data_IF_314803314693
#
_entry.id   IF_314803314693
#
_cell.length_a   1.000
_cell.length_b   1.000
_cell.length_c   1.000
_cell.angle_alpha   90.00
_cell.angle_beta   90.00
_cell.angle_gamma   90.00
#
_symmetry.space_group_name_H-M   'P 1'
#
loop_
_entity.id
_entity.type
_entity.pdbx_description
1 polymer ?
#
# COMPACT_ATOMS: atom_id res chain seq x y z
N UNK A 1 1.27 6.01 -80.00
CA UNK A 1 1.14 7.12 -80.39
C UNK A 1 -0.18 7.60 -79.52
N UNK A 2 0.30 9.30 -79.09
CA UNK A 2 -0.97 9.75 -77.68
C UNK A 2 -0.39 9.76 -76.62
N UNK A 3 0.43 10.57 -76.20
CA UNK A 3 0.68 11.07 -74.94
C UNK A 3 -0.84 11.61 -74.21
N UNK A 4 -1.04 11.56 -72.86
CA UNK A 4 -1.59 12.82 -72.53
C UNK A 4 -1.31 12.83 -70.77
N UNK A 5 -0.69 13.93 -70.47
CA UNK A 5 -0.24 14.35 -69.07
C UNK A 5 -1.76 15.18 -68.26
N UNK A 6 -2.06 14.55 -67.15
CA UNK A 6 -2.72 15.67 -66.19
C UNK A 6 -2.47 15.43 -64.70
N UNK A 7 -2.04 16.00 -64.51
CA UNK A 7 -1.59 16.32 -62.87
C UNK A 7 -2.91 16.77 -61.62
N UNK A 8 -2.96 16.11 -61.26
CA UNK A 8 -4.52 16.11 -60.23
C UNK A 8 -3.45 16.37 -58.71
N UNK A 9 -4.00 17.59 -58.57
CA UNK A 9 -3.41 18.60 -57.03
C UNK A 9 -3.79 17.43 -56.10
N UNK A 10 -2.43 17.75 -55.31
CA UNK A 10 -2.74 16.19 -53.99
C UNK A 10 -3.12 17.86 -52.81
N UNK A 11 -4.34 17.87 -52.38
CA UNK A 11 -4.63 18.74 -51.24
C UNK A 11 -4.40 18.40 -49.91
N UNK A 12 -2.91 18.72 -49.71
CA UNK A 12 -2.58 18.27 -47.91
C UNK A 12 -3.68 18.87 -47.14
N UNK A 13 -4.82 17.71 -46.48
CA UNK A 13 -5.34 18.67 -45.52
C UNK A 13 -4.38 18.58 -44.48
N UNK A 14 -4.07 19.01 -43.50
CA UNK A 14 -3.40 19.79 -42.37
C UNK A 14 -4.43 19.68 -41.27
N UNK A 15 -4.33 18.17 -40.71
CA UNK A 15 -5.36 18.19 -39.73
C UNK A 15 -4.24 18.63 -38.72
N UNK A 16 -4.57 20.10 -37.98
CA UNK A 16 -4.30 20.34 -36.62
C UNK A 16 -4.36 19.70 -35.44
N UNK A 17 -3.94 18.63 -35.10
CA UNK A 17 -3.67 18.04 -33.55
C UNK A 17 -3.33 19.22 -32.82
N UNK A 18 -4.24 19.62 -32.22
CA UNK A 18 -3.87 20.49 -31.10
C UNK A 18 -3.94 19.75 -29.99
N UNK A 19 -2.61 19.11 -29.64
CA UNK A 19 -2.30 18.42 -28.74
C UNK A 19 -3.04 19.30 -27.41
N UNK A 20 -3.60 19.28 -26.41
CA UNK A 20 -3.99 19.99 -25.23
C UNK A 20 -2.52 19.10 -24.16
N UNK A 21 -1.29 19.86 -24.14
CA UNK A 21 -0.26 18.96 -23.37
C UNK A 21 -1.23 19.98 -21.87
N UNK A 22 -2.02 18.78 -21.08
CA UNK A 22 -2.26 19.47 -19.82
C UNK A 22 -1.38 19.55 -19.23
N UNK A 23 -1.16 20.79 -18.70
CA UNK A 23 0.32 20.88 -17.70
C UNK A 23 -0.20 20.48 -16.69
N UNK A 24 0.65 18.95 -16.08
CA UNK A 24 0.69 18.11 -14.87
C UNK A 24 1.39 19.47 -14.28
N UNK A 25 0.92 20.31 -13.46
CA UNK A 25 0.88 21.27 -12.53
C UNK A 25 1.69 20.13 -11.56
N UNK A 26 3.38 19.70 -11.63
CA UNK A 26 4.42 18.67 -11.33
C UNK A 26 3.93 18.81 -9.01
N UNK A 27 3.35 18.04 -8.61
CA UNK A 27 2.90 18.28 -7.35
C UNK A 27 4.24 18.55 -6.48
N UNK A 28 4.33 19.27 -5.95
CA UNK A 28 5.81 19.64 -5.30
C UNK A 28 5.67 19.18 -3.83
N UNK A 29 6.52 18.32 -3.43
CA UNK A 29 6.55 17.92 -1.89
C UNK A 29 7.27 19.37 -1.13
N UNK A 30 6.34 19.52 -0.31
CA UNK A 30 7.00 20.81 1.16
C UNK A 30 7.37 20.31 2.41
N UNK A 31 8.69 20.62 2.43
CA UNK A 31 9.38 19.71 3.66
C UNK A 31 8.67 20.22 4.84
N UNK A 32 8.56 19.61 6.17
CA UNK A 32 7.50 19.86 7.14
C UNK A 32 8.57 21.07 8.03
N UNK A 33 8.09 21.72 9.02
CA UNK A 33 9.14 22.68 9.48
C UNK A 33 9.00 23.07 10.86
N UNK A 34 9.49 23.34 11.62
CA UNK A 34 9.42 23.69 13.63
C UNK A 34 8.18 24.41 13.69
N UNK A 35 8.06 25.69 12.53
CA UNK A 35 6.76 26.10 12.98
C UNK A 35 5.65 25.77 12.93
N UNK A 36 5.64 25.03 11.74
CA UNK A 36 4.30 23.73 11.22
C UNK A 36 4.02 22.95 12.34
N UNK A 37 4.70 22.56 13.45
CA UNK A 37 4.36 21.74 14.58
C UNK A 37 4.38 22.13 15.50
N UNK A 38 3.82 23.80 15.59
CA UNK A 38 3.97 24.77 16.68
C UNK A 38 2.64 24.12 17.91
N UNK A 39 1.63 23.39 17.87
CA UNK A 39 0.78 22.69 18.44
C UNK A 39 0.97 21.66 19.39
N UNK A 40 2.26 21.40 18.43
CA UNK A 40 3.16 19.53 19.30
C UNK A 40 4.33 20.49 19.88
N UNK A 41 5.00 21.54 20.06
CA UNK A 41 6.23 21.88 20.87
C UNK A 41 6.27 21.39 21.58
N UNK A 42 5.30 21.46 22.87
CA UNK A 42 5.56 20.89 24.03
C UNK A 42 6.08 19.28 24.33
N UNK A 43 5.61 18.61 23.42
CA UNK A 43 5.05 17.36 23.42
C UNK A 43 6.69 16.59 22.70
N UNK A 44 6.76 17.28 21.64
CA UNK A 44 8.23 17.03 20.65
C UNK A 44 9.74 17.84 21.80
N UNK A 45 9.25 18.64 22.36
CA UNK A 45 10.61 18.99 23.52
C UNK A 45 10.98 18.16 24.52
N UNK A 46 9.65 17.53 24.99
CA UNK A 46 9.68 15.93 26.01
C UNK A 46 10.29 15.13 25.82
N UNK A 47 10.76 14.92 24.45
CA UNK A 47 11.44 13.66 23.49
C UNK A 47 12.86 14.38 23.01
N UNK A 48 12.98 15.86 23.58
CA UNK A 48 14.21 16.01 22.98
C UNK A 48 14.74 16.72 21.64
N UNK A 49 13.34 16.66 21.31
CA UNK A 49 13.28 17.33 19.85
C UNK A 49 12.98 18.66 19.88
N UNK A 50 13.76 20.01 19.99
CA UNK A 50 13.68 21.34 19.87
C UNK A 50 13.95 22.08 18.60
N UNK A 51 13.25 22.99 18.38
CA UNK A 51 13.58 24.08 17.08
C UNK A 51 14.85 23.86 16.90
N UNK A 52 16.12 23.20 17.68
CA UNK A 52 17.48 23.11 17.53
C UNK A 52 17.86 21.79 16.72
N UNK A 53 17.33 21.31 17.58
CA UNK A 53 17.39 19.97 16.74
C UNK A 53 16.39 19.33 15.42
N UNK A 54 15.41 19.64 15.47
CA UNK A 54 14.36 19.38 14.84
C UNK A 54 14.49 19.18 13.35
N UNK A 55 15.36 20.18 12.28
CA UNK A 55 16.07 19.71 11.26
C UNK A 55 16.77 18.52 10.87
N UNK A 56 17.89 18.13 11.93
CA UNK A 56 18.85 17.14 12.31
C UNK A 56 17.60 15.70 12.81
N UNK A 57 16.54 15.93 13.09
CA UNK A 57 15.57 15.00 13.45
C UNK A 57 15.04 14.31 12.24
N UNK A 58 14.32 15.50 11.51
CA UNK A 58 13.87 15.28 9.65
C UNK A 58 14.70 14.58 9.06
N UNK A 59 15.79 15.00 8.69
CA UNK A 59 17.11 14.28 8.20
C UNK A 59 17.10 13.05 8.55
N UNK A 60 17.27 12.08 10.17
CA UNK A 60 17.82 11.18 10.50
C UNK A 60 16.21 10.10 9.76
N UNK A 61 14.52 10.25 10.09
CA UNK A 61 13.66 10.21 10.23
C UNK A 61 14.09 9.30 8.47
N UNK A 62 14.03 10.94 7.44
CA UNK A 62 14.26 10.27 6.05
C UNK A 62 15.64 9.65 5.74
N UNK A 63 16.15 9.70 6.35
CA UNK A 63 17.65 8.72 6.02
C UNK A 63 17.16 7.00 6.40
N UNK A 64 16.14 6.88 7.71
CA UNK A 64 15.72 5.74 8.35
C UNK A 64 14.72 5.25 7.07
N UNK A 65 13.54 5.95 6.70
CA UNK A 65 13.11 5.71 5.69
C UNK A 65 13.29 5.59 4.61
N UNK A 66 13.93 6.11 3.97
CA UNK A 66 14.76 5.41 3.24
C UNK A 66 15.78 3.70 2.96
N UNK A 67 15.96 4.04 3.96
CA UNK A 67 16.69 1.91 4.56
C UNK A 67 15.54 1.30 4.51
N UNK A 68 14.50 1.53 5.20
CA UNK A 68 13.23 1.02 5.80
C UNK A 68 12.32 0.55 4.26
N UNK A 69 12.67 1.35 3.31
CA UNK A 69 11.47 0.90 2.07
C UNK A 69 12.74 0.13 1.18
N UNK A 70 13.92 0.07 1.25
CA UNK A 70 14.52 -1.14 0.59
C UNK A 70 14.63 -2.14 1.16
N UNK A 71 14.59 -2.35 2.69
CA UNK A 71 14.53 -3.41 3.93
C UNK A 71 13.25 -4.17 3.88
N UNK A 72 11.70 -3.47 3.60
CA UNK A 72 10.70 -4.08 2.47
C UNK A 72 10.49 -4.49 1.56
N UNK A 73 11.29 -3.70 0.81
CA UNK A 73 11.47 -4.52 -0.46
C UNK A 73 12.09 -6.22 -0.78
N UNK A 74 13.18 -5.74 0.10
CA UNK A 74 14.02 -7.28 0.31
C UNK A 74 13.64 -8.50 1.28
N UNK A 75 12.44 -8.04 1.96
CA UNK A 75 11.40 -8.88 2.62
C UNK A 75 10.63 -9.56 1.34
N UNK A 76 9.94 -8.18 0.77
CA UNK A 76 9.18 -9.32 -0.51
C UNK A 76 10.15 -9.76 -1.42
N UNK A 77 11.10 -9.88 -1.76
CA UNK A 77 11.74 -10.66 -2.45
C UNK A 77 12.51 -12.29 -1.52
N UNK A 78 13.01 -11.71 -0.39
CA UNK A 78 12.62 -13.51 0.38
C UNK A 78 11.49 -14.27 0.41
N UNK A 79 10.31 -13.19 0.46
CA UNK A 79 9.01 -13.94 0.35
C UNK A 79 8.49 -14.81 -1.07
N UNK A 80 8.74 -14.18 -1.48
CA UNK A 80 8.96 -14.39 -3.24
C UNK A 80 9.83 -15.67 -3.40
N UNK A 81 10.98 -15.29 -2.54
CA UNK A 81 11.71 -16.66 -2.97
C UNK A 81 11.74 -18.29 -2.29
N UNK A 82 10.93 -17.90 -1.08
CA UNK A 82 9.94 -19.01 -0.19
C UNK A 82 9.00 -19.69 -1.15
N UNK A 83 8.18 -18.59 -1.59
CA UNK A 83 6.99 -19.00 -1.99
C UNK A 83 6.36 -19.77 -3.17
N UNK A 84 6.97 -18.49 -4.30
CA UNK A 84 6.45 -18.33 -5.63
C UNK A 84 6.98 -19.75 -6.37
N UNK A 85 6.05 -20.17 -7.26
CA UNK A 85 6.06 -21.49 -8.04
C UNK A 85 6.78 -21.52 -9.46
N UNK A 86 6.39 -19.78 -9.82
CA UNK A 86 6.91 -18.78 -11.10
C UNK A 86 8.62 -19.01 -11.61
N UNK A 87 9.40 -19.01 -10.88
CA UNK A 87 10.88 -19.67 -11.59
C UNK A 87 11.69 -20.82 -11.07
N UNK A 88 11.04 -21.21 -10.35
CA UNK A 88 11.50 -22.88 -9.83
C UNK A 88 10.26 -24.32 -9.51
N UNK A 89 10.86 -25.08 -9.79
CA UNK A 89 9.62 -26.35 -9.39
C UNK A 89 9.98 -26.78 -7.91
N UNK A 90 10.64 -26.26 -7.71
CA UNK A 90 11.53 -26.91 -5.81
C UNK A 90 9.81 -26.66 -5.06
N UNK A 91 9.32 -26.98 -3.99
CA UNK A 91 8.24 -26.70 -3.14
C UNK A 91 8.19 -25.57 -2.83
N UNK A 92 7.19 -24.70 -2.30
CA UNK A 92 7.14 -23.97 -1.64
C UNK A 92 7.65 -23.99 -0.06
N UNK A 93 8.22 -23.30 0.46
CA UNK A 93 8.54 -22.75 1.98
C UNK A 93 7.34 -22.40 2.60
N UNK A 94 6.66 -22.00 3.54
CA UNK A 94 5.92 -21.69 4.64
C UNK A 94 6.88 -20.84 5.55
N UNK A 95 6.70 -19.39 5.08
CA UNK A 95 7.75 -18.49 6.04
C UNK A 95 7.72 -18.69 7.12
N UNK A 96 7.02 -19.15 8.42
CA UNK A 96 6.82 -19.36 9.15
C UNK A 96 7.66 -20.97 10.37
N UNK A 97 7.50 -21.93 9.09
CA UNK A 97 8.30 -22.78 9.37
C UNK A 97 9.35 -22.75 9.05
N UNK A 98 9.63 -21.93 7.86
CA UNK A 98 10.89 -21.61 7.72
C UNK A 98 12.06 -20.65 8.28
N UNK A 99 11.30 -19.61 9.54
CA UNK A 99 11.77 -19.12 10.48
C UNK A 99 12.18 -19.80 11.53
N UNK A 100 11.03 -20.98 11.94
CA UNK A 100 11.35 -21.80 13.07
C UNK A 100 12.32 -22.34 12.88
N UNK A 101 12.34 -23.11 11.98
CA UNK A 101 13.76 -23.86 11.16
C UNK A 101 15.18 -23.40 11.81
N UNK A 102 15.14 -22.03 11.07
CA UNK A 102 16.33 -20.94 11.39
C UNK A 102 16.30 -21.20 12.54
N UNK A 103 15.93 -20.67 13.95
CA UNK A 103 15.97 -20.68 14.97
C UNK A 103 16.30 -21.69 15.53
N UNK A 104 15.66 -23.10 15.40
CA UNK A 104 16.43 -24.26 16.01
C UNK A 104 17.36 -25.18 15.39
N UNK A 105 17.74 -24.39 13.97
CA UNK A 105 19.17 -25.07 13.33
C UNK A 105 20.32 -23.73 14.13
N UNK A 106 20.02 -22.95 15.30
CA UNK A 106 21.17 -22.30 15.65
C UNK A 106 21.74 -21.07 14.33
N UNK A 107 20.60 -20.42 13.72
CA UNK A 107 20.63 -19.43 12.37
C UNK A 107 21.22 -20.39 11.30
N UNK A 108 21.03 -21.20 10.89
CA UNK A 108 22.43 -21.69 9.51
C UNK A 108 20.70 -21.66 8.95
N UNK A 109 20.79 -21.30 7.59
CA UNK A 109 19.90 -21.18 6.51
C UNK A 109 19.29 -23.00 6.08
N UNK A 110 18.45 -23.65 6.25
CA UNK A 110 18.03 -24.70 5.63
C UNK A 110 18.13 -24.42 4.25
N UNK A 111 18.84 -25.92 4.09
CA UNK A 111 19.06 -26.26 2.39
C UNK A 111 18.36 -25.75 1.41
N UNK A 112 16.99 -26.68 1.48
CA UNK A 112 15.59 -26.06 1.14
C UNK A 112 15.66 -24.68 0.79
N UNK A 113 15.46 -23.51 1.73
CA UNK A 113 15.29 -22.54 1.43
C UNK A 113 17.12 -22.05 0.59
N UNK A 114 18.14 -22.16 0.86
CA UNK A 114 19.34 -21.95 0.21
C UNK A 114 18.91 -22.27 -1.08
N UNK A 115 18.45 -23.69 -1.81
CA UNK A 115 18.21 -24.05 -2.74
C UNK A 115 17.45 -23.18 -3.62
N UNK A 116 16.45 -22.42 -2.88
CA UNK A 116 15.36 -21.50 -3.79
C UNK A 116 15.91 -20.13 -3.96
N UNK A 117 16.37 -19.94 -2.56
CA UNK A 117 17.71 -18.57 -2.88
C UNK A 117 18.26 -18.27 -4.65
N UNK A 118 19.36 -19.50 -4.71
CA UNK A 118 19.86 -20.05 -5.69
C UNK A 118 19.08 -20.04 -6.96
N UNK A 119 18.19 -20.46 -7.53
CA UNK A 119 16.86 -20.90 -8.48
C UNK A 119 16.50 -19.11 -8.91
N UNK A 120 15.84 -18.35 -7.62
CA UNK A 120 16.03 -16.88 -8.09
C UNK A 120 17.38 -16.43 -8.55
N UNK A 121 18.13 -16.40 -8.03
CA UNK A 121 19.11 -15.80 -8.67
C UNK A 121 19.63 -15.80 -9.75
N UNK A 122 19.42 -17.50 -10.66
CA UNK A 122 19.48 -17.90 -11.50
C UNK A 122 18.14 -17.22 -12.87
N UNK A 123 17.28 -17.16 -12.13
CA UNK A 123 15.95 -16.59 -12.65
C UNK A 123 15.98 -14.92 -13.39
N UNK A 124 16.96 -14.03 -12.03
CA UNK A 124 16.98 -13.04 -11.99
C UNK A 124 18.37 -13.00 -13.40
N UNK A 125 19.05 -13.71 -13.52
CA UNK A 125 19.84 -13.77 -14.24
C UNK A 125 19.60 -14.37 -15.50
N UNK A 126 18.31 -14.79 -15.94
CA UNK A 126 18.07 -14.76 -16.90
C UNK A 126 17.03 -13.99 -17.87
N UNK A 127 16.34 -14.44 -18.88
CA UNK A 127 15.52 -13.48 -19.80
C UNK A 127 14.49 -13.79 -19.32
N UNK A 128 14.16 -14.08 -18.20
CA UNK A 128 12.41 -14.50 -17.52
C UNK A 128 11.80 -12.69 -18.19
N UNK A 129 10.77 -13.00 -18.46
CA UNK A 129 9.96 -12.07 -18.18
C UNK A 129 8.70 -11.94 -17.73
N UNK A 130 8.83 -12.87 -16.80
CA UNK A 130 8.29 -12.61 -15.52
C UNK A 130 7.96 -11.15 -14.77
N UNK A 131 6.77 -10.25 -14.28
CA UNK A 131 7.11 -9.24 -13.41
C UNK A 131 7.51 -8.66 -12.47
N UNK A 132 7.56 -10.06 -11.77
CA UNK A 132 8.07 -10.43 -10.24
C UNK A 132 9.76 -10.48 -10.50
N UNK A 133 10.00 -11.41 -11.26
CA UNK A 133 11.47 -11.57 -11.50
C UNK A 133 12.13 -10.12 -12.18
N UNK A 134 11.36 -9.45 -13.34
CA UNK A 134 12.31 -7.68 -13.64
C UNK A 134 11.81 -7.13 -12.50
N UNK A 135 10.80 -7.23 -11.66
CA UNK A 135 11.29 -6.35 -10.33
C UNK A 135 12.17 -6.49 -10.00
N UNK A 136 12.23 -7.79 -9.33
CA UNK A 136 13.36 -8.14 -8.69
C UNK A 136 14.63 -8.23 -8.84
N UNK A 137 14.89 -8.35 -9.97
CA UNK A 137 16.31 -8.15 -10.79
C UNK A 137 16.65 -7.00 -10.62
N UNK A 138 16.01 -5.69 -11.24
CA UNK A 138 16.37 -4.14 -10.64
C UNK A 138 16.63 -3.95 -9.24
N UNK A 139 16.05 -4.19 -8.23
CA UNK A 139 16.25 -4.58 -6.90
C UNK A 139 17.21 -4.98 -6.46
N UNK A 140 17.75 -6.10 -6.98
CA UNK A 140 19.17 -6.79 -6.43
C UNK A 140 20.07 -6.36 -7.42
N UNK A 141 19.69 -6.16 -8.55
CA UNK A 141 20.94 -5.27 -9.45
C UNK A 141 21.68 -3.90 -8.35
N UNK A 142 20.45 -2.99 -8.13
CA UNK A 142 21.03 -1.96 -7.53
C UNK A 142 21.35 -2.16 -6.06
N UNK A 143 21.07 -3.05 -5.72
CA UNK A 143 21.26 -3.29 -4.04
C UNK A 143 22.45 -4.05 -3.55
N UNK A 144 23.10 -5.07 -4.56
CA UNK A 144 23.78 -5.62 -4.75
C UNK A 144 24.47 -5.89 -5.66
N UNK A 145 25.84 -5.22 -6.41
CA UNK A 145 25.98 -4.93 -8.01
C UNK A 145 27.18 -5.66 -8.01
N UNK A 146 27.82 -6.64 -7.02
CA UNK A 146 29.26 -7.37 -7.31
C UNK A 146 28.08 -9.03 -7.11
N UNK A 147 28.21 -9.38 -8.26
CA UNK A 147 27.46 -10.98 -8.53
C UNK A 147 28.29 -11.68 -7.93
N UNK A 148 29.07 -12.10 -7.79
CA UNK A 148 29.85 -13.09 -6.54
C UNK A 148 29.46 -13.17 -5.46
N UNK A 149 28.79 -11.91 -4.66
CA UNK A 149 28.62 -11.77 -3.37
C UNK A 149 26.82 -11.72 -3.18
N UNK A 150 26.48 -11.45 -3.73
CA UNK A 150 24.33 -11.55 -4.19
C UNK A 150 23.76 -12.47 -3.47
N UNK A 151 24.32 -14.45 -3.32
CA UNK A 151 24.15 -15.43 -2.81
C UNK A 151 24.30 -15.20 -1.61
N UNK A 152 25.34 -14.70 -0.69
CA UNK A 152 25.12 -14.47 0.71
C UNK A 152 24.81 -13.32 1.12
N UNK A 153 24.70 -12.38 0.52
CA UNK A 153 23.58 -11.09 1.19
C UNK A 153 22.66 -11.23 1.10
N UNK A 154 21.72 -12.27 -0.05
CA UNK A 154 20.56 -12.59 0.01
C UNK A 154 20.35 -13.71 1.11
N UNK A 155 20.85 -14.44 1.27
CA UNK A 155 20.82 -15.47 2.76
C UNK A 155 21.21 -14.70 4.05
N UNK A 156 21.96 -13.36 3.92
CA UNK A 156 21.96 -12.80 5.25
C UNK A 156 20.59 -11.43 5.22
N UNK A 157 19.93 -11.03 4.27
CA UNK A 157 18.83 -10.46 4.21
C UNK A 157 17.34 -11.72 4.64
N UNK A 158 17.73 -13.09 4.08
CA UNK A 158 17.16 -14.30 4.96
C UNK A 158 16.66 -14.43 6.25
N UNK A 159 18.02 -14.15 6.65
CA UNK A 159 17.96 -14.37 8.33
C UNK A 159 17.45 -13.12 9.16
N UNK A 160 17.81 -11.69 8.44
CA UNK A 160 17.08 -10.70 8.89
C UNK A 160 15.31 -10.77 8.71
N UNK A 161 14.77 -11.48 7.32
CA UNK A 161 12.97 -11.14 7.24
C UNK A 161 12.85 -12.75 8.43
N UNK A 162 13.32 -13.52 8.18
CA UNK A 162 12.95 -14.93 9.08
C UNK A 162 13.07 -15.06 10.77
N UNK A 163 14.19 -13.90 11.14
CA UNK A 163 14.10 -13.36 12.23
C UNK A 163 12.67 -12.66 12.54
N UNK A 164 12.26 -11.64 12.13
CA UNK A 164 11.13 -10.44 12.37
C UNK A 164 10.20 -11.80 12.10
N UNK A 165 9.83 -12.63 11.55
CA UNK A 165 8.69 -13.44 11.55
C UNK A 165 8.65 -14.43 12.60
N UNK A 166 9.81 -15.50 12.88
CA UNK A 166 9.86 -15.51 13.96
C UNK A 166 9.52 -14.98 15.50
N UNK A 167 10.04 -13.44 15.44
CA UNK A 167 9.39 -12.93 16.63
C UNK A 167 8.05 -12.69 16.94
N UNK A 168 7.49 -12.47 15.63
CA UNK A 168 5.91 -11.67 15.20
C UNK A 168 5.02 -12.98 15.49
N UNK A 169 5.63 -13.95 15.01
CA UNK A 169 4.39 -15.44 14.91
C UNK A 169 4.90 -15.82 16.45
N UNK A 170 5.78 -16.37 17.07
CA UNK A 170 6.01 -17.09 18.24
C UNK A 170 6.65 -16.04 19.27
N UNK A 171 7.11 -15.10 19.07
CA UNK A 171 7.91 -14.11 20.54
C UNK A 171 6.87 -13.35 20.84
N UNK A 172 6.18 -12.40 20.03
CA UNK A 172 5.20 -11.25 20.41
C UNK A 172 4.14 -11.20 20.42
N UNK A 173 3.19 -12.28 19.63
CA UNK A 173 2.31 -12.86 20.14
C UNK A 173 1.54 -12.85 21.70
N UNK A 174 2.64 -13.40 22.31
CA UNK A 174 2.62 -13.99 23.76
C UNK A 174 2.96 -12.94 24.38
N UNK A 175 3.80 -12.17 24.21
CA UNK A 175 4.46 -11.00 24.83
C UNK A 175 3.29 -9.57 24.95
N UNK A 176 2.17 -10.01 24.26
CA UNK A 176 1.08 -8.99 23.88
C UNK A 176 1.32 -7.63 22.52
N UNK A 177 0.57 -6.70 22.87
CA UNK A 177 0.30 -5.57 21.67
C UNK A 177 1.38 -5.38 21.72
N UNK A 178 1.95 -4.32 22.34
CA UNK A 178 3.25 -3.67 22.32
C UNK A 178 4.40 -4.10 22.33
N UNK A 179 5.24 -5.54 22.02
CA UNK A 179 5.73 -5.76 21.64
C UNK A 179 5.17 -5.92 20.12
N UNK A 180 4.17 -6.42 19.59
CA UNK A 180 4.08 -6.37 17.97
C UNK A 180 4.67 -5.16 17.12
N UNK A 181 3.84 -4.24 17.86
CA UNK A 181 3.87 -2.58 17.58
C UNK A 181 5.45 -2.27 17.77
N UNK A 182 5.80 -2.77 18.41
CA UNK A 182 7.58 -2.22 18.17
C UNK A 182 8.53 -3.10 17.44
N UNK A 183 8.19 -4.44 17.07
CA UNK A 183 8.45 -5.06 16.11
C UNK A 183 8.15 -4.34 14.22
N UNK A 184 7.05 -3.78 14.40
CA UNK A 184 6.64 -3.08 13.05
C UNK A 184 7.63 -1.86 13.49
N UNK A 185 7.58 -0.74 13.96
CA UNK A 185 8.34 0.39 14.28
C UNK A 185 9.71 -0.09 13.81
N UNK A 186 10.31 -1.14 13.77
CA UNK A 186 11.66 -1.71 13.75
C UNK A 186 11.88 -1.55 12.47
N UNK A 187 10.59 -2.93 11.51
CA UNK A 187 11.35 -3.53 10.45
C UNK A 187 11.04 -2.50 9.20
N UNK A 188 11.51 -3.11 7.85
CA UNK A 188 11.00 -2.81 6.86
C UNK A 188 9.65 -2.20 6.30
N UNK A 189 10.11 -1.24 5.83
CA UNK A 189 8.31 -0.51 4.94
C UNK A 189 7.27 -1.68 4.50
N UNK A 190 7.08 -2.59 4.87
CA UNK A 190 5.88 -3.32 3.42
C UNK A 190 4.86 -2.66 2.78
N UNK A 191 4.99 -2.91 1.05
CA UNK A 191 4.03 -2.59 0.67
C UNK A 191 2.69 -3.72 0.38
N UNK A 192 2.59 -4.66 0.99
CA UNK A 192 1.57 -5.62 0.66
C UNK A 192 0.49 -4.74 1.09
N UNK A 193 -0.49 -5.06 0.72
CA UNK A 193 -1.77 -4.44 0.99
C UNK A 193 -3.12 -5.64 1.32
N UNK A 194 -4.40 -5.92 1.66
CA UNK A 194 -5.27 -6.52 1.82
C UNK A 194 -6.97 -6.11 1.25
N UNK A 195 -7.22 -7.20 0.39
CA UNK A 195 -8.77 -6.77 -0.04
C UNK A 195 -9.20 -6.43 1.59
N UNK A 196 -8.96 -7.05 2.98
CA UNK A 196 -9.82 -6.53 3.96
C UNK A 196 -9.73 -4.97 4.20
N UNK A 197 -8.25 -4.62 3.98
CA UNK A 197 -8.53 -3.02 4.13
C UNK A 197 -9.39 -2.17 3.19
N UNK A 198 -9.81 -2.73 2.38
CA UNK A 198 -10.50 -2.02 1.46
C UNK A 198 -11.80 -2.38 2.17
N UNK A 199 -12.59 -3.27 2.61
CA UNK A 199 -13.26 -3.49 3.47
C UNK A 199 -13.47 -2.45 4.79
N UNK A 200 -12.59 -2.06 5.19
CA UNK A 200 -12.76 -1.38 6.50
C UNK A 200 -12.84 -0.20 6.01
N UNK A 201 -12.01 0.64 4.71
CA UNK A 201 -12.38 2.31 4.46
C UNK A 201 -13.60 2.22 4.05
N UNK A 202 -14.18 0.93 2.96
CA UNK A 202 -15.77 0.82 2.77
C UNK A 202 -17.16 1.25 3.99
N UNK A 203 -16.58 0.39 5.12
CA UNK A 203 -17.41 0.90 6.11
C UNK A 203 -16.98 2.31 6.72
N UNK A 204 -15.92 2.75 6.72
CA UNK A 204 -15.66 3.95 7.04
C UNK A 204 -16.77 5.01 6.21
N UNK A 205 -16.36 4.95 5.10
CA UNK A 205 -17.12 5.76 3.90
C UNK A 205 -17.90 5.57 4.56
N UNK A 206 -18.93 4.70 4.69
CA UNK A 206 -20.51 4.08 4.83
C UNK A 206 -20.85 4.92 6.10
N UNK A 207 -20.12 5.24 7.02
CA UNK A 207 -20.43 5.69 7.99
C UNK A 207 -20.37 7.19 7.76
N UNK A 208 -19.50 7.36 6.85
CA UNK A 208 -19.33 9.07 6.68
C UNK A 208 -20.54 9.55 5.60
N UNK A 209 -21.04 8.72 4.83
CA UNK A 209 -22.43 8.98 3.90
C UNK A 209 -23.69 8.73 5.28
N UNK A 210 -23.63 8.23 6.05
CA UNK A 210 -24.91 8.12 7.40
C UNK A 210 -24.82 9.01 7.82
N UNK A 211 -23.62 10.12 8.24
CA UNK A 211 -23.67 10.85 9.16
C UNK A 211 -23.84 12.17 8.42
N UNK A 212 -23.59 12.36 6.55
CA UNK A 212 -23.55 13.56 6.42
C UNK A 212 -24.03 12.84 4.46
N UNK A 213 -25.56 12.77 4.61
CA UNK A 213 -25.98 12.14 3.26
C UNK A 213 -25.46 13.33 1.90
N UNK A 214 -25.14 14.47 2.21
CA UNK A 214 -25.35 15.61 1.12
C UNK A 214 -24.01 15.66 0.71
N UNK A 215 -23.12 14.92 1.66
CA UNK A 215 -21.18 15.37 1.32
C UNK A 215 -20.90 14.74 0.03
N UNK A 216 -20.38 15.62 -0.42
CA UNK A 216 -19.51 15.39 -1.60
C UNK A 216 -17.92 15.13 -1.96
N UNK A 217 -17.16 14.13 -2.20
CA UNK A 217 -15.52 14.35 -1.84
C UNK A 217 -15.33 14.32 -3.38
N UNK A 218 -14.07 15.03 -3.21
CA UNK A 218 -14.03 15.28 -4.96
C UNK A 218 -12.58 15.35 -5.47
N UNK A 219 -11.97 15.40 -3.65
CA UNK A 219 -10.16 15.14 -4.02
C UNK A 219 -10.06 14.30 -2.73
N UNK A 220 -9.20 13.23 -3.23
CA UNK A 220 -8.95 12.54 -2.45
C UNK A 220 -7.46 12.02 -2.25
N UNK A 221 -6.52 11.90 -1.05
CA UNK A 221 -5.22 11.33 -1.08
C UNK A 221 -5.41 9.60 -0.28
N UNK A 222 -4.83 8.94 -0.65
CA UNK A 222 -4.50 7.79 -0.54
C UNK A 222 -2.88 7.16 0.28
N UNK A 223 -2.20 7.14 1.38
CA UNK A 223 -1.33 7.36 1.64
C UNK A 223 -0.78 6.11 1.96
N UNK A 224 0.08 5.61 0.87
CA UNK A 224 0.60 4.18 1.27
C UNK A 224 0.09 3.08 0.51
N UNK A 225 -0.61 3.29 -0.51
CA UNK A 225 -1.75 2.31 -1.39
C UNK A 225 -1.16 0.67 -1.42
N UNK A 226 0.52 1.01 -1.52
CA UNK A 226 0.53 -0.16 -1.47
C UNK A 226 0.86 -1.02 -2.86
N UNK A 227 1.77 -2.25 -2.53
CA UNK A 227 1.60 -2.94 -4.11
C UNK A 227 2.31 -4.68 -3.56
N UNK A 228 1.62 -5.39 -3.92
CA UNK A 228 1.55 -6.50 -3.22
C UNK A 228 2.07 -7.34 -4.63
N UNK A 229 3.86 -7.51 -4.48
CA UNK A 229 4.99 -8.43 -4.64
C UNK A 229 4.88 -9.92 -4.59
N UNK A 230 4.79 -10.12 -3.66
CA UNK A 230 5.04 -11.78 -2.79
C UNK A 230 3.74 -12.47 -2.80
N UNK A 231 3.56 -13.34 -3.13
CA UNK A 231 2.62 -14.47 -2.74
C UNK A 231 2.18 -14.69 -0.92
N UNK A 232 0.97 -15.03 -1.03
CA UNK A 232 0.54 -14.99 0.12
C UNK A 232 0.37 -16.77 0.63
N UNK A 233 0.68 -16.81 1.66
CA UNK A 233 0.44 -17.83 2.55
C UNK A 233 -0.40 -18.67 1.87
N UNK A 234 0.01 -19.82 1.60
CA UNK A 234 -1.34 -20.85 0.56
C UNK A 234 -1.62 -19.96 -0.21
N UNK A 235 -1.68 -19.22 -1.19
CA UNK A 235 -2.25 -18.23 -2.27
C UNK A 235 -1.36 -18.80 -3.23
N UNK A 236 -1.63 -18.81 -4.44
CA UNK A 236 -0.99 -19.34 -5.65
C UNK A 236 -0.91 -17.78 -6.53
N UNK A 237 0.38 -17.11 -7.08
CA UNK A 237 0.01 -16.32 -7.90
C UNK A 237 -0.54 -16.21 -9.06
N UNK A 238 -1.63 -15.40 -8.89
CA UNK A 238 -2.67 -15.49 -10.27
C UNK A 238 -2.10 -14.21 -11.36
N UNK A 239 -1.69 -13.20 -10.82
CA UNK A 239 -1.23 -12.22 -11.62
C UNK A 239 -0.19 -11.46 -11.43
N UNK A 240 0.22 -10.32 -11.83
CA UNK A 240 1.67 -9.30 -12.25
C UNK A 240 1.23 -8.50 -10.47
N UNK A 241 2.13 -8.14 -10.30
CA UNK A 241 1.97 -6.87 -8.99
C UNK A 241 1.02 -6.34 -9.45
N UNK A 242 0.37 -5.74 -8.37
CA UNK A 242 -1.09 -5.30 -8.04
C UNK A 242 -1.01 -4.43 -6.66
N UNK A 243 -1.59 -3.25 -6.90
CA UNK A 243 -1.87 -2.34 -6.20
C UNK A 243 -3.50 -2.16 -5.76
N UNK A 244 -4.05 -2.89 -5.06
CA UNK A 244 -5.60 -2.94 -5.01
C UNK A 244 -6.13 -1.96 -4.44
N UNK A 245 -5.68 -1.09 -3.49
CA UNK A 245 -6.52 -0.21 -2.60
C UNK A 245 -7.05 1.00 -3.28
N UNK A 246 -5.97 1.86 -4.31
CA UNK A 246 -6.85 2.70 -5.21
C UNK A 246 -8.14 2.63 -5.69
N UNK A 247 -8.57 1.64 -6.63
CA UNK A 247 -9.70 1.15 -7.12
C UNK A 247 -10.86 0.44 -6.08
N UNK A 248 -10.23 0.05 -4.98
CA UNK A 248 -11.65 -0.12 -3.59
C UNK A 248 -11.94 1.36 -2.89
N UNK A 249 -10.85 2.13 -3.33
CA UNK A 249 -11.80 3.65 -3.05
C UNK A 249 -12.79 4.67 -3.67
N UNK A 250 -12.08 4.31 -5.27
CA UNK A 250 -13.32 4.56 -6.21
C UNK A 250 -14.11 3.91 -6.30
N UNK A 251 -14.15 2.54 -6.26
CA UNK A 251 -15.55 1.75 -6.12
C UNK A 251 -16.18 2.10 -4.97
N UNK A 252 -15.69 2.29 -3.76
CA UNK A 252 -16.65 2.55 -2.78
C UNK A 252 -17.13 3.84 -2.28
N UNK A 253 -16.08 5.22 -3.19
CA UNK A 253 -16.82 6.85 -3.49
C UNK A 253 -17.81 6.46 -3.97
N UNK A 254 -17.80 5.80 -5.44
CA UNK A 254 -19.24 5.80 -6.33
C UNK A 254 -20.11 5.06 -5.78
N UNK A 255 -20.15 4.19 -5.18
CA UNK A 255 -21.34 3.27 -4.99
C UNK A 255 -21.97 3.51 -3.70
N UNK A 256 -21.73 4.41 -3.05
CA UNK A 256 -22.06 5.09 -1.36
C UNK A 256 -22.26 6.43 -1.94
N UNK A 257 -22.33 7.02 -3.19
CA UNK A 257 -22.84 8.31 -3.93
C UNK A 257 -22.25 9.22 -3.23
N UNK A 258 -21.01 9.17 -2.74
CA UNK A 258 -20.27 10.50 -1.98
C UNK A 258 -19.55 10.67 -2.78
N UNK A 259 -19.14 10.36 -4.11
CA UNK A 259 -18.45 10.66 -5.36
C UNK A 259 -19.30 10.89 -6.80
N UNK A 260 -18.76 11.33 -7.65
CA UNK A 260 -19.46 11.26 -9.53
C UNK A 260 -17.95 11.04 -9.88
N UNK A 261 -17.93 10.01 -10.34
CA UNK A 261 -16.37 9.81 -10.79
C UNK A 261 -15.90 11.25 -11.89
N UNK A 262 -17.02 11.71 -12.60
CA UNK A 262 -16.10 12.89 -13.52
C UNK A 262 -15.21 13.99 -12.80
N UNK A 263 -16.17 14.26 -11.78
CA UNK A 263 -15.60 14.99 -10.59
C UNK A 263 -14.59 14.39 -9.74
N UNK A 264 -14.13 13.38 -9.83
CA UNK A 264 -13.09 12.83 -8.42
C UNK A 264 -11.65 12.44 -9.41
N UNK A 265 -11.13 13.23 -7.98
CA UNK A 265 -9.70 12.83 -8.48
C UNK A 265 -9.10 12.19 -7.22
N UNK A 266 -8.33 11.15 -7.30
CA UNK A 266 -7.56 10.41 -6.75
C UNK A 266 -6.23 10.43 -6.43
N UNK A 267 -5.68 10.67 -5.76
CA UNK A 267 -4.00 10.68 -5.31
C UNK A 267 -3.64 9.90 -4.59
N UNK A 268 -2.85 8.41 -5.26
CA UNK A 268 -2.12 7.64 -4.80
C UNK A 268 -0.70 8.08 -4.17
N UNK A 269 -0.26 8.06 -2.74
CA UNK A 269 1.31 8.93 -2.50
C UNK A 269 1.97 7.65 -1.63
N UNK A 270 2.74 7.29 -1.91
CA UNK A 270 3.97 6.43 -1.43
C UNK A 270 5.05 6.79 -0.99
N UNK A 271 6.12 6.15 -0.18
CA UNK A 271 7.34 6.47 0.20
C UNK A 271 7.97 5.98 -1.03
N UNK A 272 7.52 4.84 -1.38
CA UNK A 272 8.21 3.83 -2.73
C UNK A 272 7.64 3.82 -3.63
N UNK A 273 9.15 4.61 -4.51
CA UNK A 273 8.67 5.07 -5.83
C UNK A 273 8.19 3.83 -6.96
N UNK A 274 8.72 2.94 -6.68
CA UNK A 274 8.02 1.88 -7.12
C UNK A 274 6.60 1.31 -7.25
N UNK A 275 5.92 1.58 -6.39
CA UNK A 275 4.53 1.93 -5.63
C UNK A 275 3.71 2.96 -7.02
N UNK A 276 4.52 3.91 -7.22
CA UNK A 276 4.34 5.73 -7.50
C UNK A 276 4.63 4.87 -9.12
N UNK A 277 5.42 4.35 -9.41
CA UNK A 277 5.97 4.01 -10.98
C UNK A 277 4.61 3.20 -11.68
N UNK A 278 4.08 2.24 -10.64
CA UNK A 278 3.22 1.52 -11.06
C UNK A 278 1.73 1.98 -10.93
N UNK A 279 1.35 3.00 -10.47
CA UNK A 279 0.18 3.56 -10.37
C UNK A 279 -0.08 4.74 -11.60
N UNK A 280 1.37 5.09 -12.17
CA UNK A 280 1.22 5.74 -13.00
C UNK A 280 1.03 4.83 -14.43
N UNK A 281 1.70 3.77 -14.59
CA UNK A 281 1.37 3.05 -15.43
C UNK A 281 0.02 2.61 -15.34
N UNK A 282 -0.51 2.29 -13.91
CA UNK A 282 -2.04 1.82 -14.08
C UNK A 282 -2.87 2.78 -14.65
N UNK A 283 -3.01 4.36 -14.99
CA UNK A 283 -3.70 5.13 -15.17
C UNK A 283 -3.75 5.52 -16.49
N UNK A 284 -2.75 4.95 -17.32
CA UNK A 284 -2.74 4.55 -18.83
C UNK A 284 -3.29 3.49 -19.66
N UNK A 285 -3.18 2.08 -18.24
CA UNK A 285 -3.37 0.70 -18.67
C UNK A 285 -3.66 0.15 -17.43
N UNK A 286 -4.72 0.28 -17.43
CA UNK A 286 -5.64 -0.31 -15.97
C UNK A 286 -4.84 -1.69 -15.88
N UNK A 287 -4.80 -1.92 -14.54
CA UNK A 287 -4.29 -3.80 -14.51
C UNK A 287 -5.62 -4.49 -14.54
N UNK A 288 -5.10 -6.02 -14.88
CA UNK A 288 -6.10 -7.07 -14.80
C UNK A 288 -5.99 -7.09 -12.61
N UNK A 289 -6.68 -7.02 -12.03
CA UNK A 289 -6.75 -6.88 -10.51
C UNK A 289 -7.50 -8.68 -10.09
N UNK A 290 -6.42 -8.96 -9.50
CA UNK A 290 -7.12 -10.63 -9.13
C UNK A 290 -7.17 -10.70 -7.36
N UNK A 291 -8.49 -10.60 -7.18
CA UNK A 291 -8.73 -10.08 -5.52
C UNK A 291 -8.98 -11.58 -5.37
N UNK A 292 -8.02 -11.90 -3.91
CA UNK A 292 -8.55 -13.26 -2.99
C UNK A 292 -8.41 -12.29 -1.50
N UNK A 293 -9.84 -13.10 -0.91
CA UNK A 293 -9.76 -13.04 0.86
C UNK A 293 -9.27 -13.50 1.13
N UNK A 294 -9.16 -13.34 2.69
CA UNK A 294 -8.41 -14.54 3.63
C UNK A 294 -9.00 -15.59 3.64
N UNK A 295 -8.52 -16.82 3.95
CA UNK A 295 -8.75 -18.08 3.87
C UNK A 295 -9.80 -18.31 5.17
N UNK A 296 -11.02 -19.23 4.55
CA UNK A 296 -11.75 -20.01 5.43
C UNK A 296 -11.40 -21.32 5.63
N UNK A 297 -11.80 -21.61 6.94
CA UNK A 297 -11.61 -23.12 7.37
C UNK A 297 -12.63 -23.91 8.18
N UNK A 298 -12.68 -24.74 8.48
CA UNK A 298 -13.43 -25.51 9.86
C UNK A 298 -13.45 -24.71 11.31
N UNK A 299 -12.46 -23.73 11.23
CA UNK A 299 -12.36 -22.84 12.51
C UNK A 299 -12.39 -21.14 11.44
N UNK A 300 -12.29 -20.64 11.02
CA UNK A 300 -12.80 -19.53 10.51
C UNK A 300 -13.71 -19.32 9.36
N UNK A 301 -14.77 -18.28 9.63
CA UNK A 301 -16.09 -18.03 8.95
C UNK A 301 -15.72 -16.66 8.38
N UNK A 302 -16.08 -16.33 7.39
CA UNK A 302 -15.98 -14.84 6.74
C UNK A 302 -17.38 -14.78 7.53
N UNK A 303 -17.47 -13.11 7.90
CA UNK A 303 -19.05 -12.53 7.61
C UNK A 303 -19.73 -12.48 6.78
N UNK A 304 -21.04 -12.27 6.70
CA UNK A 304 -22.01 -11.82 5.50
C UNK A 304 -21.51 -10.25 5.15
N UNK A 305 -21.29 -9.51 6.01
CA UNK A 305 -21.25 -8.48 5.40
C UNK A 305 -19.92 -8.18 4.90
N UNK A 306 -19.02 -8.82 5.12
CA UNK A 306 -17.44 -9.21 4.24
C UNK A 306 -17.98 -9.45 2.92
N UNK A 307 -18.46 -10.89 3.07
CA UNK A 307 -19.14 -11.35 1.62
C UNK A 307 -19.61 -10.81 0.46
N UNK A 308 -20.52 -9.95 1.29
CA UNK A 308 -21.50 -9.02 0.27
C UNK A 308 -20.64 -7.80 0.29
N UNK A 309 -19.51 -6.90 0.85
CA UNK A 309 -18.54 -6.56 0.04
C UNK A 309 -17.74 -6.86 -0.70
N UNK A 310 -17.34 -8.04 -0.48
CA UNK A 310 -16.09 -8.55 -1.87
C UNK A 310 -16.79 -9.22 -3.36
N UNK A 311 -18.39 -9.63 -2.70
CA UNK A 311 -18.85 -9.57 -3.96
C UNK A 311 -19.49 -8.11 -4.87
N UNK A 312 -19.74 -7.53 -4.11
CA UNK A 312 -20.02 -5.94 -4.80
C UNK A 312 -18.63 -5.21 -5.48
N UNK A 313 -17.56 -5.45 -4.97
CA UNK A 313 -16.58 -4.55 -5.34
C UNK A 313 -16.60 -4.39 -6.90
N UNK A 314 -16.13 -3.46 -7.25
CA UNK A 314 -16.01 -3.14 -8.68
C UNK A 314 -16.83 -3.39 -9.49
N UNK A 315 -18.08 -3.64 -9.23
CA UNK A 315 -19.28 -3.70 -9.85
C UNK A 315 -19.90 -2.51 -10.81
N UNK A 316 -19.39 -1.25 -10.30
CA UNK A 316 -19.91 0.11 -11.31
C UNK A 316 -18.52 0.45 -11.69
N UNK A 317 -17.31 -0.04 -11.28
CA UNK A 317 -16.36 0.50 -11.79
C UNK A 317 -15.16 -0.44 -12.62
N UNK A 318 -15.53 -1.56 -13.22
CA UNK A 318 -14.83 -2.67 -13.97
C UNK A 318 -15.28 -3.77 -14.30
N UNK A 319 -14.79 -4.32 -15.76
CA UNK A 319 -15.41 -5.39 -16.21
C UNK A 319 -14.57 -6.88 -14.83
N UNK A 320 -15.70 -7.83 -14.64
CA UNK A 320 -15.36 -9.21 -14.49
C UNK A 320 -14.98 -9.62 -15.84
N UNK A 321 -13.57 -10.98 -15.26
CA UNK A 321 -12.97 -11.43 -15.93
C UNK A 321 -13.22 -12.81 -15.27
N UNK A 322 -13.06 -14.04 -16.35
CA UNK A 322 -12.90 -15.04 -15.68
C UNK A 322 -11.15 -15.35 -14.99
N UNK A 323 -10.91 -15.83 -13.83
CA UNK A 323 -10.02 -16.64 -13.55
C UNK A 323 -8.54 -17.10 -14.34
N UNK A 324 -7.79 -16.58 -14.23
CA UNK A 324 -6.79 -17.36 -15.55
C UNK A 324 -6.47 -19.09 -14.50
N UNK A 325 -6.28 -18.95 -13.24
CA UNK A 325 -6.73 -20.20 -13.09
C UNK A 325 -8.07 -20.66 -12.18
N UNK A 326 -7.94 -21.90 -11.50
CA UNK A 326 -8.96 -22.50 -11.20
C UNK A 326 -8.81 -22.03 -9.31
N UNK A 327 -10.13 -20.91 -8.67
CA UNK A 327 -9.64 -20.27 -7.25
C UNK A 327 -9.53 -21.47 -6.52
N UNK A 328 -8.64 -20.95 -5.63
CA UNK A 328 -7.83 -21.40 -4.24
C UNK A 328 -9.09 -21.99 -3.07
N UNK A 329 -8.98 -22.94 -3.27
CA UNK A 329 -10.13 -23.20 -2.42
C UNK A 329 -10.15 -22.93 -0.69
N UNK A 330 -11.11 -22.47 -0.24
CA UNK A 330 -11.51 -21.56 1.06
C UNK A 330 -11.28 -20.23 0.67
N UNK A 331 -11.39 -19.62 -0.36
CA UNK A 331 -11.05 -18.43 -0.57
C UNK A 331 -11.98 -17.93 -1.44
N UNK A 332 -12.35 -16.38 -1.21
CA UNK A 332 -13.79 -15.66 -2.31
C UNK A 332 -12.67 -15.08 -2.93
N UNK A 333 -12.91 -15.12 -3.96
CA UNK A 333 -11.85 -15.29 -5.68
C UNK A 333 -12.61 -14.31 -6.65
N UNK A 334 -12.07 -13.20 -7.36
CA UNK A 334 -12.66 -12.42 -7.97
C UNK A 334 -11.34 -11.83 -8.85
N UNK A 335 -11.55 -11.70 -10.50
CA UNK A 335 -10.87 -10.81 -11.16
C UNK A 335 -11.78 -9.69 -12.26
N UNK A 336 -10.78 -9.07 -12.37
CA UNK A 336 -11.59 -7.50 -12.29
C UNK A 336 -10.61 -6.87 -12.70
N UNK A 337 -10.83 -6.00 -14.02
CA UNK A 337 -10.29 -4.75 -14.57
C UNK A 337 -11.08 -3.72 -14.72
N UNK A 338 -10.66 -2.29 -14.17
CA UNK A 338 -10.70 -0.94 -14.04
C UNK A 338 -11.44 -0.38 -15.41
N UNK A 339 -12.26 0.18 -15.27
CA UNK A 339 -12.35 1.09 -16.83
C UNK A 339 -11.45 2.07 -16.99
N UNK A 340 -10.90 2.54 -18.04
CA UNK A 340 -9.92 3.47 -18.84
C UNK A 340 -10.45 4.89 -18.27
N UNK A 341 -11.89 4.94 -17.90
CA UNK A 341 -12.29 6.40 -17.38
C UNK A 341 -12.03 6.47 -15.93
N UNK A 342 -12.38 5.53 -14.94
CA UNK A 342 -11.92 5.49 -13.86
C UNK A 342 -10.68 5.03 -13.56
N UNK A 343 -9.47 4.93 -14.44
CA UNK A 343 -8.04 5.00 -14.01
C UNK A 343 -7.95 6.43 -14.19
N UNK A 344 -8.39 7.16 -15.36
CA UNK A 344 -8.14 8.25 -15.27
C UNK A 344 -8.44 9.31 -13.87
N UNK A 345 -9.10 8.78 -13.28
CA UNK A 345 -9.24 9.42 -12.06
C UNK A 345 -8.21 9.25 -11.02
N UNK A 346 -7.15 8.68 -10.95
CA UNK A 346 -6.13 8.01 -10.41
C UNK A 346 -4.68 8.89 -10.69
N UNK A 347 -3.92 9.45 -9.83
CA UNK A 347 -2.91 9.95 -10.20
C UNK A 347 -1.80 9.17 -9.04
N UNK A 348 -0.70 9.68 -8.87
CA UNK A 348 0.01 8.99 -8.00
C UNK A 348 1.42 10.09 -8.16
N UNK A 349 1.61 10.04 -6.22
CA UNK A 349 2.97 11.24 -6.20
C UNK A 349 3.69 10.10 -5.18
N UNK A 350 5.58 10.70 -5.53
CA UNK A 350 6.25 10.45 -4.22
C UNK A 350 6.17 11.20 -3.04
N UNK A 351 5.74 10.52 -1.58
CA UNK A 351 5.54 11.34 -0.37
C UNK A 351 5.99 10.55 0.77
N UNK A 352 7.07 11.11 1.45
CA UNK A 352 7.34 10.65 2.69
C UNK A 352 6.43 11.32 3.70
N UNK A 353 5.56 11.18 4.14
CA UNK A 353 4.09 11.69 5.16
C UNK A 353 4.74 12.19 6.40
N UNK A 354 5.61 11.26 6.93
CA UNK A 354 6.35 11.82 8.11
C UNK A 354 7.43 13.31 7.73
N UNK A 355 7.75 13.34 6.34
CA UNK A 355 9.15 14.57 6.85
C UNK A 355 8.47 15.64 5.53
N UNK A 356 7.34 15.53 5.02
CA UNK A 356 7.06 16.45 3.74
C UNK A 356 5.23 16.10 3.65
N UNK A 357 5.31 16.97 3.38
CA UNK A 357 3.70 16.96 2.44
C UNK A 357 3.64 17.61 0.92
N UNK A 358 2.49 16.80 0.69
CA UNK A 358 1.82 17.54 -1.21
C UNK A 358 1.71 18.72 -1.37
N UNK A 359 1.90 19.85 -2.30
CA UNK A 359 1.53 21.22 -2.20
C UNK A 359 0.42 21.10 -3.08
N UNK A 360 -0.44 21.87 -3.10
CA UNK A 360 -1.81 21.96 -4.57
C UNK A 360 -3.03 21.93 -3.79
N UNK A 361 -3.59 22.61 -3.92
CA UNK A 361 -5.63 22.02 -3.75
C UNK A 361 -5.67 21.13 -2.49
N UNK A 362 -6.35 21.41 -1.64
CA UNK A 362 -6.76 20.68 -0.09
C UNK A 362 -7.37 19.68 -0.53
N UNK A 363 -7.28 18.70 0.11
CA UNK A 363 -8.16 17.15 -0.35
C UNK A 363 -9.26 17.56 0.83
N UNK A 364 -10.10 16.54 0.37
CA UNK A 364 -11.73 16.56 1.22
C UNK A 364 -11.32 15.34 1.90
N UNK A 365 -10.71 14.23 1.86
CA UNK A 365 -10.27 12.96 2.17
C UNK A 365 -8.85 12.24 2.11
N UNK A 366 -8.90 12.45 3.37
CA UNK A 366 -7.14 11.66 3.04
C UNK A 366 -7.18 10.36 3.94
N UNK A 367 -7.28 8.96 3.26
CA UNK A 367 -6.80 7.87 3.68
C UNK A 367 -5.76 7.66 4.08
N UNK A 368 -5.05 7.06 5.30
CA UNK A 368 -4.05 5.84 5.84
C UNK A 368 -4.35 5.25 6.38
N UNK A 369 -4.44 3.49 6.13
CA UNK A 369 -4.19 2.15 7.03
C UNK A 369 -3.65 1.79 6.66
N UNK A 370 -3.19 0.87 7.52
CA UNK A 370 -1.91 0.03 7.83
C UNK A 370 -0.59 0.79 7.89
N UNK A 371 -0.44 2.40 7.77
CA UNK A 371 1.06 2.68 7.43
C UNK A 371 1.43 3.62 9.09
N UNK A 372 0.18 3.85 9.81
CA UNK A 372 0.56 4.47 11.03
C UNK A 372 1.26 3.89 12.02
N UNK A 373 1.19 2.18 12.00
CA UNK A 373 1.93 1.38 13.20
C UNK A 373 2.95 1.34 12.99
N UNK A 374 3.56 1.46 11.84
CA UNK A 374 5.27 2.14 11.63
C UNK A 374 5.53 3.06 12.18
N UNK A 375 5.63 4.12 12.52
CA UNK A 375 5.44 5.62 13.35
C UNK A 375 5.43 5.38 14.76
N UNK A 376 6.65 6.01 15.37
CA UNK A 376 6.87 6.23 16.37
C UNK A 376 5.85 7.49 16.82
N UNK A 377 5.86 7.92 18.29
CA UNK A 377 5.08 8.99 18.61
C UNK A 377 5.72 10.15 17.92
N UNK A 378 6.81 10.64 18.13
CA UNK A 378 7.11 11.89 17.30
C UNK A 378 6.70 11.70 15.48
N UNK A 379 7.11 10.66 15.16
CA UNK A 379 6.60 10.95 13.54
C UNK A 379 5.49 10.84 13.27
N UNK A 380 4.18 10.26 14.33
CA UNK A 380 3.51 10.38 14.12
C UNK A 380 2.48 11.82 14.30
N UNK A 381 2.97 12.86 15.38
CA UNK A 381 2.97 14.11 15.48
C UNK A 381 3.43 14.71 13.95
N UNK A 382 4.30 14.55 13.31
CA UNK A 382 4.67 15.32 12.21
C UNK A 382 3.93 14.89 11.11
N UNK A 383 3.39 13.25 11.09
CA UNK A 383 2.36 12.47 9.62
C UNK A 383 1.33 13.49 10.01
N UNK A 384 0.60 13.30 11.24
CA UNK A 384 -0.87 14.02 11.93
C UNK A 384 -0.63 15.62 11.77
N UNK A 385 0.38 16.07 11.19
CA UNK A 385 0.50 17.79 11.40
C UNK A 385 0.34 17.85 9.68
N UNK A 386 1.17 17.06 9.16
CA UNK A 386 1.25 16.91 7.54
C UNK A 386 0.01 16.34 7.01
N UNK A 387 -0.96 15.92 7.49
CA UNK A 387 -2.66 15.39 7.26
C UNK A 387 -3.30 16.75 7.61
N UNK A 388 -3.42 17.05 8.91
CA UNK A 388 -3.90 18.73 9.10
C UNK A 388 -3.81 19.48 7.66
N UNK A 389 -2.56 19.86 7.52
CA UNK A 389 -1.67 20.73 6.47
C UNK A 389 -2.69 20.93 5.08
N UNK A 390 -2.89 19.51 4.87
CA UNK A 390 -3.40 19.03 3.48
C UNK A 390 -4.66 19.36 3.81
N UNK A 391 -5.57 18.53 4.49
CA UNK A 391 -6.94 18.74 4.60
C UNK A 391 -7.49 20.10 4.39
N UNK A 392 -8.36 20.17 3.66
CA UNK A 392 -9.95 21.20 2.98
C UNK A 392 -10.46 21.53 4.52
N UNK A 393 -10.74 22.97 4.75
CA UNK A 393 -11.56 22.81 5.57
C UNK A 393 -12.81 21.96 5.57
N UNK A 394 -12.95 21.23 7.05
CA UNK A 394 -14.39 20.27 7.11
C UNK A 394 -13.94 18.61 6.30
N UNK A 395 -12.63 18.94 5.95
CA UNK A 395 -12.07 17.65 5.32
C UNK A 395 -11.79 16.39 6.33
N UNK A 396 -12.04 14.87 5.84
CA UNK A 396 -11.82 13.85 6.45
C UNK A 396 -10.48 13.08 6.35
N UNK A 397 -10.18 12.93 7.86
CA UNK A 397 -8.73 11.81 8.30
C UNK A 397 -9.26 10.62 8.56
N UNK A 398 -9.72 9.70 7.81
CA UNK A 398 -9.54 8.06 7.88
C UNK A 398 -8.63 6.92 8.08
N UNK A 399 -8.60 6.49 9.38
CA UNK A 399 -7.14 5.66 9.75
C UNK A 399 -7.74 4.78 10.54
N UNK A 400 -6.88 3.63 10.75
CA UNK A 400 -7.25 2.49 11.21
C UNK A 400 -6.38 1.76 12.51
N UNK A 401 -5.55 3.28 13.04
CA UNK A 401 -5.04 3.02 14.02
C UNK A 401 -5.45 3.27 15.61
N UNK A 402 -5.68 2.38 16.26
CA UNK A 402 -5.77 2.87 17.12
C UNK A 402 -5.16 3.54 18.65
N UNK A 403 -3.96 3.63 19.15
CA UNK A 403 -3.02 3.95 19.83
C UNK A 403 -3.83 5.69 20.58
N UNK A 404 -4.10 5.35 21.46
CA UNK A 404 -4.62 6.26 22.38
C UNK A 404 -3.68 7.60 22.51
N UNK A 405 -2.41 7.78 22.12
CA UNK A 405 -1.61 8.83 21.58
C UNK A 405 -1.93 9.62 20.43
N UNK A 406 -2.42 8.72 19.44
CA UNK A 406 -3.19 9.45 18.59
C UNK A 406 -4.23 10.23 18.85
N UNK A 407 -5.14 10.02 19.50
CA UNK A 407 -6.16 10.92 20.39
C UNK A 407 -5.81 12.37 20.31
N UNK A 408 -4.83 12.63 21.04
CA UNK A 408 -4.39 13.23 22.00
C UNK A 408 -3.76 14.90 20.91
N UNK A 409 -3.36 14.17 19.79
CA UNK A 409 -1.96 14.42 18.86
C UNK A 409 -2.90 14.67 17.61
N UNK A 410 -3.86 14.55 17.33
CA UNK A 410 -5.08 14.74 16.34
C UNK A 410 -5.82 16.23 16.60
N UNK A 411 -6.41 15.80 17.73
CA UNK A 411 -6.90 17.36 18.77
C UNK A 411 -6.42 18.52 18.74
N UNK A 412 -4.60 18.01 19.34
CA UNK A 412 -3.77 19.30 19.23
C UNK A 412 -3.57 19.85 17.96
N UNK A 413 -3.86 19.14 16.57
CA UNK A 413 -3.40 19.81 15.33
C UNK A 413 -4.86 19.80 14.62
N UNK A 414 -5.82 20.16 15.28
CA UNK A 414 -7.03 20.89 14.68
C UNK A 414 -7.98 19.79 14.15
N UNK A 415 -7.83 18.48 14.38
CA UNK A 415 -8.48 17.37 13.87
C UNK A 415 -9.54 16.47 14.85
N UNK A 416 -10.67 16.75 14.87
CA UNK A 416 -11.51 16.32 15.71
C UNK A 416 -11.92 14.90 15.36
N UNK A 417 -12.11 13.93 16.70
CA UNK A 417 -12.44 12.82 16.48
C UNK A 417 -14.27 12.85 15.91
N UNK A 418 -14.72 12.03 15.23
CA UNK A 418 -16.14 11.97 14.73
C UNK A 418 -16.65 10.80 15.34
N UNK A 419 -15.91 9.48 14.70
CA UNK A 419 -16.30 7.99 15.17
C UNK A 419 -15.33 7.00 14.90
N UNK A 420 -15.47 6.08 15.69
CA UNK A 420 -14.69 4.83 15.68
C UNK A 420 -15.96 3.69 15.57
N UNK A 421 -15.33 2.95 14.56
CA UNK A 421 -16.26 1.73 14.57
C UNK A 421 -14.91 0.25 14.19
N UNK A 422 -15.34 -0.70 14.67
CA UNK A 422 -15.16 -2.37 15.08
C UNK A 422 -15.58 -3.05 13.58
N UNK A 423 -14.70 -3.48 12.79
CA UNK A 423 -15.56 -4.10 11.81
C UNK A 423 -14.77 -5.37 11.67
N UNK A 424 -15.61 -6.47 11.69
CA UNK A 424 -15.17 -7.91 12.03
C UNK A 424 -15.22 -8.40 10.38
N UNK A 425 -14.44 -8.82 10.30
CA UNK A 425 -13.94 -9.66 8.77
C UNK A 425 -14.24 -11.05 9.19
N UNK A 426 -13.98 -11.87 10.10
CA UNK A 426 -14.58 -13.00 10.12
C UNK A 426 -14.58 -13.73 11.57
N UNK A 427 -15.51 -14.40 12.12
CA UNK A 427 -15.43 -15.19 13.39
C UNK A 427 -14.62 -16.60 13.31
N UNK A 428 -14.02 -16.92 14.60
CA UNK A 428 -12.41 -17.40 14.65
C UNK A 428 -12.98 -18.58 15.84
N UNK A 429 -13.31 -19.93 15.76
CA UNK A 429 -13.37 -20.81 16.49
C UNK A 429 -12.57 -20.83 17.36
N UNK A 430 -11.69 -20.03 17.53
CA UNK A 430 -10.48 -20.45 18.67
C UNK A 430 -10.22 -19.29 19.95
N UNK A 431 -9.49 -19.59 20.95
CA UNK A 431 -9.59 -18.55 21.84
C UNK A 431 -8.58 -17.41 21.39
N UNK A 432 -8.41 -17.19 20.16
CA UNK A 432 -7.75 -15.99 19.64
C UNK A 432 -8.81 -14.78 19.57
N UNK A 433 -9.98 -14.69 19.74
CA UNK A 433 -11.14 -14.08 18.68
C UNK A 433 -11.11 -13.61 17.43
N UNK A 434 -12.32 -12.99 17.72
CA UNK A 434 -12.68 -12.87 15.92
C UNK A 434 -11.88 -12.05 15.10
N UNK A 435 -11.40 -12.22 14.11
CA UNK A 435 -10.63 -10.69 12.98
C UNK A 435 -11.73 -9.97 12.90
N UNK A 436 -10.97 -8.51 13.12
CA UNK A 436 -11.30 -7.78 13.53
C UNK A 436 -10.32 -6.41 13.41
N UNK A 437 -10.77 -5.05 12.48
CA UNK A 437 -10.11 -4.04 12.57
C UNK A 437 -10.92 -3.21 12.85
N UNK A 438 -10.40 -1.85 12.43
CA UNK A 438 -11.06 -0.13 13.68
C UNK A 438 -10.93 0.49 11.99
N UNK A 439 -12.03 1.21 12.20
CA UNK A 439 -11.70 2.45 11.34
C UNK A 439 -11.98 3.83 12.31
N UNK A 440 -11.28 5.00 12.20
CA UNK A 440 -11.63 6.04 12.88
C UNK A 440 -12.10 6.94 11.74
N UNK A 441 -12.52 8.30 11.88
CA UNK A 441 -12.67 9.18 11.11
C UNK A 441 -12.46 10.67 12.27
N UNK A 442 -12.01 11.59 11.85
CA UNK A 442 -11.43 13.12 12.19
C UNK A 442 -11.70 13.76 11.21
N UNK A 443 -12.49 14.95 11.73
CA UNK A 443 -12.56 15.85 11.06
C UNK A 443 -12.03 17.26 10.95
N UNK A 444 -11.31 17.61 10.13
CA UNK A 444 -10.68 19.46 10.18
C UNK A 444 -11.54 20.21 10.76
N UNK A 445 -11.40 20.54 12.04
CA UNK A 445 -12.04 22.11 12.02
C UNK A 445 -11.77 23.25 10.92
N UNK A 446 -13.50 23.81 10.86
CA UNK A 446 -13.66 25.67 10.09
C UNK A 446 -13.02 26.21 11.10
N UNK A 447 -11.63 27.14 10.49
CA UNK A 447 -11.86 27.88 11.38
C UNK A 447 -12.31 29.18 11.20
#
# INVERSE_FOLDING_TARGET
>A
MFTYNNPVYLRAAFCAFASVIALQTSTRTIPITWQEVAPLHDRLEARGITSATFAGYVDRVRSDNARRVREGDLDHLIFYALQSTHFTKLPPIEPALSAKALVDTGNRIPPDARARIRELLNAIESSSTDPRVTYFRALVHATFPKANAREDALVDEYRRAMRFVYNKEFVAQRAGAGAVADLYRARGLSTDTAVEAGFVVYNGLGILKSLDPARRIRRVLIVGPGLDLAPRTGLVEEGPPESYQPWAVIDALVSLDLSRLSDLTVVGADINPRVVDHLVRARTGPPLLTLVSIGESASVHLTDEYRAYFNHIGTGIADGFTPPRSPVSGHLFKTLRPHADVAQALSAEELDLVTARLSGPPFDLIIATNILPYFDDPQLMLATSNVAAMLAPDGIFLHNEPRPVLGDITEAVGLHFEQLRRVTIATVSSATGPLTDVVMLHRKKVQ
#
